data_IF_195733782081
#
_entry.id   IF_195733782081
#
_cell.length_a   1.000
_cell.length_b   1.000
_cell.length_c   1.000
_cell.angle_alpha   90.00
_cell.angle_beta   90.00
_cell.angle_gamma   90.00
#
_symmetry.space_group_name_H-M   'P 1'
#
loop_
_entity.id
_entity.type
_entity.pdbx_description
1 polymer ?
#
# COMPACT_ATOMS: atom_id res chain seq x y z
N UNK A 1 27.77 9.24 14.71
CA UNK A 1 28.68 8.54 15.55
C UNK A 1 27.88 6.73 15.42
N UNK A 2 29.07 5.87 15.17
CA UNK A 2 28.83 4.70 14.91
C UNK A 2 27.62 4.05 16.19
N UNK A 3 27.51 2.82 15.68
CA UNK A 3 26.29 1.74 16.68
C UNK A 3 26.91 1.45 17.28
N UNK A 4 28.44 1.43 17.68
CA UNK A 4 28.73 0.84 19.03
C UNK A 4 28.62 1.19 20.63
N UNK A 5 27.85 2.69 20.62
CA UNK A 5 27.84 3.65 21.53
C UNK A 5 26.79 3.38 22.04
N UNK A 6 25.19 2.80 21.88
CA UNK A 6 23.91 2.97 22.48
C UNK A 6 23.54 1.21 22.41
N UNK A 7 23.89 1.29 23.99
CA UNK A 7 22.85 0.53 24.18
C UNK A 7 21.33 0.45 24.99
N UNK A 8 20.68 -0.14 23.43
CA UNK A 8 19.46 -0.49 23.85
C UNK A 8 19.54 -2.08 23.19
N UNK A 9 19.37 -3.37 23.97
CA UNK A 9 20.18 -4.30 24.09
C UNK A 9 18.94 -5.46 22.67
N UNK A 10 18.97 -5.01 21.73
CA UNK A 10 18.72 -6.09 20.46
C UNK A 10 19.41 -7.24 20.92
N UNK A 11 21.03 -7.74 21.05
CA UNK A 11 21.15 -8.55 20.65
C UNK A 11 20.56 -9.83 22.21
N UNK A 12 20.41 -8.86 23.33
CA UNK A 12 19.39 -9.20 24.28
C UNK A 12 17.99 -9.57 24.44
N UNK A 13 17.62 -8.73 23.84
CA UNK A 13 15.85 -8.56 23.57
C UNK A 13 16.14 -9.73 22.34
N UNK A 14 16.69 -10.02 21.17
CA UNK A 14 16.71 -11.33 20.42
C UNK A 14 16.60 -12.77 21.43
N UNK A 15 18.10 -12.50 22.16
CA UNK A 15 17.75 -13.99 22.89
C UNK A 15 17.24 -14.43 23.77
N UNK A 16 16.41 -13.34 24.42
CA UNK A 16 15.32 -13.02 24.89
C UNK A 16 14.28 -14.45 24.59
N UNK A 17 13.98 -13.78 22.94
CA UNK A 17 12.40 -13.52 22.79
C UNK A 17 12.53 -15.01 21.65
N UNK A 18 13.96 -15.09 20.76
CA UNK A 18 14.48 -15.93 19.80
C UNK A 18 14.29 -17.76 20.77
N UNK A 19 14.21 -18.00 21.82
CA UNK A 19 14.42 -18.99 22.62
C UNK A 19 13.28 -19.68 22.65
N UNK A 20 12.22 -18.60 22.68
CA UNK A 20 10.57 -18.74 22.67
C UNK A 20 9.59 -18.96 21.65
N UNK A 21 10.28 -17.51 20.69
CA UNK A 21 9.25 -17.96 19.36
C UNK A 21 10.49 -17.84 17.90
N UNK A 22 9.43 -18.51 17.08
CA UNK A 22 10.04 -18.82 15.55
C UNK A 22 10.40 -17.79 14.87
N UNK A 23 11.23 -17.52 13.86
CA UNK A 23 11.48 -15.88 13.56
C UNK A 23 10.99 -16.51 11.77
N UNK A 24 10.36 -15.80 10.99
CA UNK A 24 10.58 -15.74 9.10
C UNK A 24 12.27 -16.52 8.76
N UNK A 25 11.83 -17.67 7.74
CA UNK A 25 13.39 -18.10 7.48
C UNK A 25 13.96 -17.17 6.58
N UNK A 26 14.71 -16.58 6.43
CA UNK A 26 15.41 -16.17 5.38
C UNK A 26 15.42 -16.36 3.72
N UNK A 27 15.02 -18.19 4.18
CA UNK A 27 15.35 -19.22 2.85
C UNK A 27 13.99 -19.52 2.21
N UNK A 28 12.83 -18.83 3.03
CA UNK A 28 11.54 -19.22 2.34
C UNK A 28 11.75 -18.83 1.14
N UNK A 29 11.28 -20.03 -0.03
CA UNK A 29 10.60 -19.18 -1.28
C UNK A 29 10.35 -17.81 -1.91
N UNK A 30 9.28 -17.82 -1.08
CA UNK A 30 8.24 -16.80 -1.00
C UNK A 30 9.02 -15.06 -0.80
N UNK A 31 9.90 -15.26 0.42
CA UNK A 31 10.89 -14.07 0.73
C UNK A 31 11.91 -13.73 -0.57
N UNK A 32 12.55 -15.20 -1.43
CA UNK A 32 13.04 -14.99 -2.22
C UNK A 32 12.62 -14.59 -3.86
N UNK A 33 11.10 -14.78 -3.73
CA UNK A 33 10.31 -14.32 -4.74
C UNK A 33 10.03 -12.85 -4.90
N UNK A 34 9.96 -12.64 -3.59
CA UNK A 34 9.94 -11.03 -3.59
C UNK A 34 11.32 -10.49 -3.44
N UNK A 35 11.13 -9.20 -4.38
CA UNK A 35 12.80 -8.99 -4.72
C UNK A 35 13.12 -7.86 -3.79
N UNK A 36 12.91 -7.94 -2.38
CA UNK A 36 12.77 -7.01 -1.37
C UNK A 36 14.39 -6.04 -1.15
N UNK A 37 15.52 -6.72 -2.10
CA UNK A 37 16.54 -6.04 -2.02
C UNK A 37 16.93 -5.86 -3.47
N UNK A 38 16.07 -5.59 -4.43
CA UNK A 38 16.28 -5.27 -6.00
C UNK A 38 14.77 -4.28 -6.51
N UNK A 39 15.37 -3.41 -6.70
CA UNK A 39 14.56 -2.05 -6.74
C UNK A 39 14.49 -1.90 -8.59
N UNK A 40 12.83 -2.08 -9.36
CA UNK A 40 12.80 -1.67 -10.78
C UNK A 40 13.50 0.16 -10.91
N UNK A 41 13.32 0.56 -9.93
CA UNK A 41 12.99 2.23 -10.20
C UNK A 41 14.99 2.18 -9.51
N UNK A 42 15.35 3.61 -10.21
CA UNK A 42 16.78 4.30 -9.81
C UNK A 42 16.51 5.69 -9.50
N UNK A 43 17.40 6.46 -8.43
CA UNK A 43 17.11 8.02 -8.26
C UNK A 43 16.97 8.49 -9.26
N UNK A 44 16.19 9.51 -9.29
CA UNK A 44 15.77 10.81 -10.68
C UNK A 44 14.72 9.64 -11.79
N UNK A 45 14.46 8.67 -11.47
CA UNK A 45 13.01 8.12 -12.83
C UNK A 45 11.96 9.11 -11.83
N UNK A 46 10.99 9.57 -12.83
CA UNK A 46 10.12 10.30 -13.19
C UNK A 46 8.96 9.30 -12.89
N UNK A 47 8.05 9.54 -11.79
CA UNK A 47 6.62 8.53 -11.96
C UNK A 47 5.10 9.45 -11.79
N UNK A 48 3.92 9.09 -11.67
CA UNK A 48 3.01 9.82 -11.28
C UNK A 48 2.95 9.47 -10.00
N UNK A 49 2.26 10.12 -9.16
CA UNK A 49 2.22 9.88 -7.49
C UNK A 49 0.74 10.15 -7.35
N UNK A 50 -0.36 9.26 -6.29
CA UNK A 50 -1.28 9.87 -5.91
C UNK A 50 -1.20 10.95 -4.93
N UNK A 51 -1.40 11.52 -5.10
CA UNK A 51 -1.97 12.71 -4.18
C UNK A 51 -2.20 12.64 -2.89
N UNK A 52 -1.97 12.45 -1.97
CA UNK A 52 -2.25 12.02 -0.35
C UNK A 52 -3.63 13.23 0.27
N UNK A 53 -3.59 14.52 -0.49
CA UNK A 53 -4.26 15.56 0.62
C UNK A 53 -5.32 15.56 -0.54
N UNK A 54 -5.79 15.35 -2.11
CA UNK A 54 -6.45 15.42 -2.70
C UNK A 54 -6.58 14.01 -3.74
N UNK A 55 -7.12 12.72 -3.25
CA UNK A 55 -6.94 11.73 -4.04
C UNK A 55 -7.66 11.51 -5.29
N UNK A 56 -8.28 12.26 -5.45
CA UNK A 56 -9.15 12.63 -7.22
C UNK A 56 -8.02 12.67 -8.15
N UNK A 57 -6.77 12.92 -7.85
CA UNK A 57 -5.50 13.17 -9.17
C UNK A 57 -4.52 12.78 -8.58
N UNK A 58 -3.24 13.01 -9.12
CA UNK A 58 -1.96 12.24 -9.55
C UNK A 58 -1.37 13.63 -9.89
N UNK A 59 -0.12 13.75 -9.11
CA UNK A 59 1.06 14.56 -9.45
C UNK A 59 2.38 14.13 -9.21
N UNK A 60 3.23 14.59 -10.93
CA UNK A 60 4.25 14.05 -10.86
C UNK A 60 5.47 14.27 -10.06
N UNK A 61 5.89 13.05 -9.96
CA UNK A 61 7.39 13.23 -8.24
C UNK A 61 8.82 12.44 -9.57
N UNK A 62 9.42 12.20 -8.38
CA UNK A 62 10.55 12.07 -8.65
C UNK A 62 11.22 10.75 -7.38
N UNK A 63 11.77 9.61 -7.94
CA UNK A 63 12.41 8.73 -6.84
C UNK A 63 13.38 9.52 -6.62
N UNK A 64 13.84 10.22 -5.40
CA UNK A 64 14.74 10.73 -4.40
C UNK A 64 15.56 9.23 -3.65
N UNK A 65 15.26 8.14 -3.21
CA UNK A 65 15.92 7.38 -2.88
C UNK A 65 15.63 5.84 -3.18
N UNK A 66 16.66 5.93 -3.14
CA UNK A 66 16.18 3.96 -3.14
C UNK A 66 16.97 2.92 -1.83
N UNK A 67 16.24 1.91 -1.30
CA UNK A 67 16.80 1.47 -0.50
C UNK A 67 16.21 -0.13 -0.23
N UNK A 68 16.67 -1.12 -0.53
CA UNK A 68 16.86 -2.59 -1.29
C UNK A 68 15.02 -2.39 -1.96
N UNK A 69 14.01 -2.64 -1.91
CA UNK A 69 12.77 -2.37 -2.77
C UNK A 69 11.96 -1.25 -2.31
N UNK A 70 12.63 -0.77 -1.51
CA UNK A 70 11.51 0.51 -0.74
C UNK A 70 12.29 1.84 -1.64
N UNK A 71 11.29 2.90 -1.88
CA UNK A 71 11.76 4.10 -2.61
C UNK A 71 11.06 5.32 -2.01
N UNK A 72 12.10 6.09 -2.13
CA UNK A 72 11.54 7.51 -1.03
C UNK A 72 11.21 8.26 -2.62
N UNK A 73 10.06 8.81 -2.56
CA UNK A 73 9.04 9.44 -3.86
C UNK A 73 8.50 10.81 -3.43
N UNK A 74 9.10 11.68 -3.98
CA UNK A 74 9.32 13.21 -4.02
C UNK A 74 8.35 13.63 -5.06
N UNK A 75 7.07 14.46 -5.02
CA UNK A 75 6.82 15.84 -6.08
C UNK A 75 7.60 16.53 -6.39
N UNK A 76 7.51 16.88 -7.86
CA UNK A 76 8.46 17.28 -8.90
C UNK A 76 8.05 18.89 -8.28
N UNK A 77 8.74 19.37 -7.86
CA UNK A 77 8.99 21.32 -7.74
C UNK A 77 8.90 21.56 -9.63
N UNK A 78 10.00 21.14 -10.14
CA UNK A 78 10.45 21.51 -11.33
C UNK A 78 8.83 20.96 -12.21
N UNK A 79 8.15 20.31 -12.30
CA UNK A 79 7.47 19.94 -13.14
C UNK A 79 5.52 19.88 -12.74
N UNK A 80 5.25 20.71 -11.48
CA UNK A 80 4.40 21.74 -10.68
C UNK A 80 4.43 22.89 -11.23
N UNK A 81 3.20 23.68 -10.78
CA UNK A 81 3.10 25.72 -11.09
C UNK A 81 3.09 25.84 -9.42
N UNK A 82 4.10 26.64 -9.45
CA UNK A 82 4.48 27.61 -8.16
C UNK A 82 3.35 27.74 -6.95
N UNK A 83 2.26 27.93 -7.66
CA UNK A 83 1.24 27.70 -7.02
C UNK A 83 0.60 27.02 -5.96
N UNK A 84 0.60 25.79 -6.88
CA UNK A 84 0.86 24.49 -6.44
C UNK A 84 1.66 23.90 -5.69
N UNK A 85 2.62 24.68 -5.13
CA UNK A 85 3.24 23.70 -4.22
C UNK A 85 3.79 24.81 -2.59
N UNK A 86 2.85 25.26 -2.46
CA UNK A 86 2.19 26.10 -1.44
C UNK A 86 0.89 25.59 -0.87
N UNK A 87 0.38 24.60 0.48
CA UNK A 87 -0.76 24.40 0.48
C UNK A 87 -1.82 25.51 0.51
N UNK A 88 -2.78 24.85 -0.15
CA UNK A 88 -4.01 26.50 -0.21
C UNK A 88 -4.11 27.24 1.65
N UNK A 89 -3.81 26.30 2.35
CA UNK A 89 -3.79 26.97 3.37
C UNK A 89 -2.23 26.80 4.27
N UNK A 90 -1.66 27.31 4.70
CA UNK A 90 -0.51 27.61 5.60
C UNK A 90 -0.30 26.14 6.57
N UNK A 91 -1.71 25.77 7.00
CA UNK A 91 -1.71 24.83 7.92
C UNK A 91 -1.33 23.59 7.72
N UNK A 92 -1.67 23.20 6.60
CA UNK A 92 -1.16 21.34 5.83
C UNK A 92 -0.24 21.33 5.65
N UNK A 93 1.42 20.10 6.20
CA UNK A 93 2.24 20.45 5.78
C UNK A 93 1.72 19.01 4.87
N UNK A 94 2.36 19.23 3.41
CA UNK A 94 2.52 18.49 2.73
C UNK A 94 4.03 17.58 2.46
N UNK A 95 4.30 16.45 3.08
CA UNK A 95 5.14 15.61 3.05
C UNK A 95 5.35 14.88 1.87
N UNK A 96 4.76 15.32 0.54
CA UNK A 96 5.05 14.40 -0.16
C UNK A 96 5.89 15.99 -1.43
N UNK A 97 5.75 16.68 -0.94
CA UNK A 97 6.46 18.05 -0.81
C UNK A 97 7.99 18.44 -0.55
N UNK A 98 7.81 18.53 0.81
CA UNK A 98 8.27 19.02 1.62
C UNK A 98 9.92 17.62 2.19
N UNK A 99 9.37 16.12 2.56
CA UNK A 99 10.38 15.89 2.89
C UNK A 99 10.33 14.17 1.45
N UNK A 100 9.42 14.04 0.55
CA UNK A 100 8.74 12.64 -0.04
C UNK A 100 8.43 11.87 1.21
N UNK A 101 8.12 10.81 0.29
CA UNK A 101 7.22 9.79 1.56
C UNK A 101 7.87 8.17 0.79
N UNK A 102 8.37 7.41 2.06
CA UNK A 102 8.66 5.94 1.76
C UNK A 102 7.35 4.95 1.26
N UNK A 103 7.92 5.00 0.23
CA UNK A 103 6.82 3.09 -0.11
C UNK A 103 7.57 1.79 -0.49
N UNK A 104 6.96 0.63 -1.05
CA UNK A 104 7.23 -0.43 -1.90
C UNK A 104 7.18 0.31 -3.33
N UNK A 105 7.82 -0.33 -4.42
CA UNK A 105 8.39 0.38 -5.24
C UNK A 105 6.98 -0.67 -5.97
N UNK A 106 6.35 -1.22 -5.30
CA UNK A 106 5.17 -1.99 -5.91
C UNK A 106 4.01 -1.52 -5.37
N UNK A 107 4.13 0.05 -4.46
CA UNK A 107 2.94 0.30 -4.05
C UNK A 107 1.63 0.95 -5.15
N UNK A 108 0.27 0.48 -4.30
CA UNK A 108 -0.65 1.07 -5.55
C UNK A 108 -1.07 2.44 -5.41
N UNK A 109 -0.07 2.81 -5.38
CA UNK A 109 -0.37 4.80 -5.59
C UNK A 109 0.87 5.48 -6.52
N UNK A 110 1.87 4.59 -6.85
CA UNK A 110 2.72 4.64 -7.90
C UNK A 110 2.36 4.38 -9.15
N UNK A 111 2.13 5.28 -10.09
CA UNK A 111 1.52 5.21 -11.82
C UNK A 111 3.39 5.74 -12.53
N UNK A 112 3.03 5.34 -13.47
CA UNK A 112 3.99 5.47 -14.82
C UNK A 112 3.60 6.63 -15.35
N UNK A 113 4.80 7.45 -16.21
CA UNK A 113 4.43 8.39 -16.81
C UNK A 113 3.07 8.60 -18.34
N UNK A 114 2.69 9.58 -17.81
CA UNK A 114 1.56 9.57 -18.89
C UNK A 114 0.24 8.42 -18.83
N UNK A 115 0.22 8.16 -17.11
CA UNK A 115 -0.50 7.18 -17.31
C UNK A 115 -1.76 7.98 -16.94
N UNK A 116 -1.78 9.22 -15.97
CA UNK A 116 -3.46 9.92 -15.95
C UNK A 116 -3.92 10.28 -17.10
N UNK A 117 -3.30 10.60 -17.90
CA UNK A 117 -4.02 11.24 -19.35
C UNK A 117 -4.51 9.61 -20.02
N UNK A 118 -3.84 9.05 -20.38
CA UNK A 118 -4.40 7.52 -20.44
C UNK A 118 -5.09 6.71 -20.12
N UNK A 119 -5.42 6.78 -18.71
CA UNK A 119 -6.31 6.33 -18.69
C UNK A 119 -7.88 7.03 -17.80
N UNK A 120 -7.72 8.53 -17.88
CA UNK A 120 -8.55 9.53 -17.86
C UNK A 120 -8.80 10.12 -16.35
N UNK A 121 -7.44 9.87 -15.86
CA UNK A 121 -7.61 10.17 -14.06
C UNK A 121 -6.92 11.74 -14.09
N UNK A 122 -7.13 12.59 -13.06
CA UNK A 122 -7.17 13.95 -13.08
C UNK A 122 -5.02 14.32 -12.56
N UNK A 123 -4.65 14.74 -13.63
CA UNK A 123 -2.98 15.37 -13.03
C UNK A 123 -2.90 16.79 -13.00
N UNK A 124 -2.65 17.13 -11.57
CA UNK A 124 -2.22 18.31 -11.44
C UNK A 124 -0.74 18.81 -11.51
N UNK A 125 -0.37 19.35 -12.27
CA UNK A 125 0.74 19.21 -12.96
C UNK A 125 0.98 21.06 -13.86
N UNK A 126 2.25 21.59 -13.97
CA UNK A 126 2.62 22.23 -15.17
C UNK A 126 2.10 22.02 -16.33
N UNK A 127 2.27 23.09 -17.37
CA UNK A 127 1.85 22.74 -18.71
C UNK A 127 2.60 22.13 -19.49
N UNK A 128 3.93 22.14 -19.21
CA UNK A 128 5.09 21.50 -20.12
C UNK A 128 5.02 20.34 -19.55
N UNK A 129 4.84 19.55 -18.44
CA UNK A 129 4.60 18.33 -17.82
C UNK A 129 3.18 17.88 -18.83
N UNK A 130 2.63 18.48 -18.35
CA UNK A 130 0.90 18.40 -19.23
C UNK A 130 1.39 17.83 -20.59
N UNK A 131 1.81 18.51 -21.50
CA UNK A 131 1.68 18.61 -23.13
C UNK A 131 2.47 17.34 -22.94
N UNK A 132 3.63 16.96 -22.46
CA UNK A 132 4.52 15.94 -22.54
C UNK A 132 3.61 14.65 -21.99
N UNK A 133 3.31 14.51 -20.79
CA UNK A 133 2.38 13.13 -20.37
C UNK A 133 0.78 12.90 -21.24
N UNK A 134 0.44 13.99 -22.29
CA UNK A 134 -0.65 13.66 -23.33
C UNK A 134 -0.34 13.34 -24.30
N UNK A 135 1.07 13.72 -24.49
CA UNK A 135 2.13 13.24 -26.16
C UNK A 135 2.31 11.81 -26.04
N UNK A 136 2.57 11.40 -24.90
CA UNK A 136 3.09 9.73 -23.98
C UNK A 136 1.88 8.95 -24.08
N UNK A 137 0.29 9.40 -23.52
CA UNK A 137 -0.54 8.41 -23.70
C UNK A 137 -1.77 8.29 -24.98
N UNK A 138 -1.18 9.42 -25.57
CA UNK A 138 -1.86 9.15 -26.60
C UNK A 138 -1.08 7.99 -27.95
N UNK A 139 0.14 8.24 -27.70
CA UNK A 139 1.37 7.36 -28.19
C UNK A 139 0.87 5.96 -28.31
N UNK A 140 0.76 5.87 -26.67
CA UNK A 140 0.65 4.62 -25.76
C UNK A 140 -1.13 4.05 -26.46
N UNK A 141 -1.90 4.45 -26.34
CA UNK A 141 -3.16 4.15 -27.17
C UNK A 141 -3.17 4.07 -27.94
N UNK A 142 -2.64 4.96 -29.35
CA UNK A 142 -2.15 4.71 -30.77
C UNK A 142 -1.52 3.58 -31.00
N UNK A 143 -1.17 2.60 -30.11
CA UNK A 143 -0.21 1.41 -30.16
C UNK A 143 0.96 1.77 -31.03
N UNK A 144 1.40 2.95 -30.59
CA UNK A 144 2.73 3.14 -31.47
C UNK A 144 3.88 2.76 -31.07
N UNK A 145 4.96 2.39 -31.88
CA UNK A 145 6.06 1.24 -31.55
C UNK A 145 7.42 2.53 -31.25
N UNK A 146 7.25 3.70 -31.13
CA UNK A 146 7.97 4.74 -31.03
C UNK A 146 7.14 6.15 -29.92
N UNK A 147 7.54 5.74 -28.33
CA UNK A 147 6.45 6.54 -27.50
C UNK A 147 7.73 7.55 -26.99
N UNK A 148 7.46 8.93 -26.88
CA UNK A 148 8.22 9.94 -26.91
C UNK A 148 8.33 10.35 -25.16
N UNK A 149 9.23 8.97 -25.04
CA UNK A 149 9.29 9.23 -23.26
C UNK A 149 10.94 9.81 -23.20
N UNK A 150 11.09 10.51 -22.42
CA UNK A 150 11.74 11.39 -21.82
C UNK A 150 13.29 10.63 -21.03
N UNK A 151 14.43 10.54 -21.10
CA UNK A 151 15.70 9.93 -20.31
C UNK A 151 14.50 9.11 -18.65
N UNK A 152 13.88 9.46 -18.27
CA UNK A 152 14.04 9.07 -16.87
C UNK A 152 12.17 8.84 -16.95
N UNK A 153 11.84 8.89 -17.68
CA UNK A 153 10.23 8.56 -17.14
C UNK A 153 9.82 7.42 -17.53
N UNK A 154 9.56 6.93 -16.39
CA UNK A 154 9.17 5.42 -15.83
C UNK A 154 7.94 5.22 -17.26
N UNK A 155 7.67 3.69 -17.44
CA UNK A 155 7.15 3.13 -18.50
C UNK A 155 6.03 1.96 -17.66
N UNK A 156 4.99 1.53 -18.24
CA UNK A 156 3.88 0.80 -18.08
C UNK A 156 4.48 -0.76 -17.25
N UNK A 157 5.65 -1.17 -18.08
CA UNK A 157 6.43 -2.22 -18.08
C UNK A 157 7.13 -2.66 -16.64
N UNK A 158 7.57 -1.22 -15.92
CA UNK A 158 8.07 -1.32 -14.63
C UNK A 158 6.74 -1.48 -13.68
N UNK A 159 5.53 -1.27 -13.95
CA UNK A 159 4.12 -1.34 -13.44
C UNK A 159 3.42 -3.02 -13.13
N UNK A 160 3.90 -3.43 -14.60
CA UNK A 160 3.78 -5.22 -14.65
C UNK A 160 3.07 -5.94 -13.83
N UNK A 161 4.45 -5.62 -12.54
CA UNK A 161 3.97 -6.88 -11.89
C UNK A 161 2.76 -7.05 -11.11
N UNK A 162 2.23 -6.37 -11.48
CA UNK A 162 0.15 -6.07 -11.21
C UNK A 162 -0.54 -7.27 -11.93
N UNK A 163 0.35 -7.19 -13.51
CA UNK A 163 -0.72 -7.76 -14.77
C UNK A 163 -0.62 -8.85 -14.78
N UNK A 164 0.89 -9.90 -14.69
CA UNK A 164 0.82 -10.90 -15.03
C UNK A 164 0.46 -11.84 -13.75
N UNK A 165 0.04 -11.60 -12.73
CA UNK A 165 -1.15 -12.40 -12.01
C UNK A 165 -2.33 -12.82 -12.29
N UNK A 166 -3.04 -11.75 -13.34
CA UNK A 166 -4.57 -12.18 -14.00
C UNK A 166 -3.72 -12.79 -14.92
N UNK A 167 -2.86 -12.82 -15.42
CA UNK A 167 -2.32 -14.23 -16.97
C UNK A 167 -2.82 -15.38 -16.35
N UNK A 168 -2.24 -15.67 -15.20
CA UNK A 168 -2.48 -17.48 -14.74
C UNK A 168 -3.84 -17.69 -14.35
N UNK A 169 -4.85 -16.78 -14.53
CA UNK A 169 -6.78 -16.79 -14.81
C UNK A 169 -6.49 -17.59 -16.26
N UNK A 170 -6.13 -18.74 -16.62
CA UNK A 170 -5.87 -19.77 -17.80
C UNK A 170 -7.11 -18.87 -18.66
N UNK A 171 -6.94 -19.43 -20.55
CA UNK A 171 -7.80 -18.88 -21.48
C UNK A 171 -9.88 -19.01 -21.47
N UNK A 172 -10.04 -19.15 -19.80
CA UNK A 172 -11.21 -19.39 -19.81
C UNK A 172 -11.83 -17.95 -20.12
N UNK A 173 -12.25 -17.31 -20.76
CA UNK A 173 -12.78 -15.94 -20.64
C UNK A 173 -14.37 -16.14 -19.67
N UNK A 174 -13.60 -15.46 -18.31
CA UNK A 174 -14.82 -15.73 -17.61
C UNK A 174 -15.73 -14.70 -18.21
N UNK A 175 -16.69 -14.99 -18.51
CA UNK A 175 -18.00 -13.72 -18.84
C UNK A 175 -18.30 -12.82 -17.76
N UNK A 176 -17.66 -12.63 -16.32
CA UNK A 176 -17.85 -11.69 -15.85
C UNK A 176 -16.65 -10.52 -15.54
N UNK A 177 -17.24 -9.86 -15.77
CA UNK A 177 -16.05 -8.06 -15.89
C UNK A 177 -16.72 -7.35 -14.51
N UNK A 178 -15.48 -6.47 -13.98
CA UNK A 178 -16.20 -5.63 -12.99
C UNK A 178 -16.41 -4.49 -13.82
N UNK A 179 -18.02 -4.01 -13.09
CA UNK A 179 -18.78 -2.88 -13.54
C UNK A 179 -19.01 -1.77 -12.38
N UNK A 180 -19.65 -0.55 -13.21
CA UNK A 180 -19.97 0.57 -12.08
C UNK A 180 -21.36 0.10 -11.02
N UNK A 181 -21.30 0.18 -9.93
CA UNK A 181 -22.27 0.43 -8.40
C UNK A 181 -21.95 -0.88 -8.19
N UNK A 182 -21.13 -1.80 -8.64
CA UNK A 182 -20.80 -3.58 -7.80
C UNK A 182 -19.14 -2.57 -6.14
N UNK A 183 -19.95 -3.39 -5.59
CA UNK A 183 -19.61 -2.86 -4.07
C UNK A 183 -18.69 -3.91 -3.86
N UNK A 184 -17.54 -3.48 -3.02
CA UNK A 184 -17.00 -4.80 -2.44
C UNK A 184 -16.29 -4.27 -0.78
N UNK A 185 -15.21 -4.64 -0.47
CA UNK A 185 -14.49 -4.46 0.89
C UNK A 185 -12.93 -4.22 0.46
N UNK A 186 -12.71 -3.38 0.79
CA UNK A 186 -11.02 -2.80 0.35
C UNK A 186 -10.56 -2.52 1.95
N UNK A 187 -8.44 -2.95 1.71
CA UNK A 187 -8.30 -2.41 2.93
C UNK A 187 -7.55 -1.05 2.14
N UNK A 188 -8.11 0.05 2.56
CA UNK A 188 -7.79 1.37 2.16
C UNK A 188 -6.24 1.34 2.23
N UNK A 189 -5.77 2.05 1.39
CA UNK A 189 -4.16 2.64 1.09
C UNK A 189 -4.20 3.56 1.87
N UNK A 190 -4.57 4.84 1.95
CA UNK A 190 -4.66 5.68 2.45
C UNK A 190 -5.44 6.14 3.75
N UNK A 191 -5.93 5.07 4.54
CA UNK A 191 -6.12 4.56 5.64
C UNK A 191 -5.14 4.24 6.75
N UNK A 192 -5.52 4.05 7.80
CA UNK A 192 -4.94 3.39 9.23
C UNK A 192 -4.24 2.07 9.06
N UNK A 193 -5.01 1.31 7.97
CA UNK A 193 -4.95 -0.19 8.10
C UNK A 193 -5.27 -1.20 8.54
N UNK A 194 -6.23 -0.58 9.91
CA UNK A 194 -6.60 -1.57 10.47
C UNK A 194 -8.03 -1.78 10.79
N UNK A 195 -8.82 -1.97 9.26
CA UNK A 195 -10.26 -2.16 9.28
C UNK A 195 -10.20 -2.26 7.41
N UNK A 196 -10.61 -2.85 7.02
CA UNK A 196 -11.51 -2.72 5.61
C UNK A 196 -12.64 -2.06 5.75
N UNK A 197 -12.73 -1.03 4.64
CA UNK A 197 -13.88 0.02 4.00
C UNK A 197 -14.63 -0.67 3.09
N UNK A 198 -16.14 -0.05 3.27
CA UNK A 198 -17.31 -0.61 2.05
C UNK A 198 -16.66 0.26 1.16
N UNK A 199 -16.74 -0.37 -0.27
CA UNK A 199 -16.68 0.82 -1.44
C UNK A 199 -17.48 0.24 -2.58
N UNK A 200 -17.68 1.63 -3.33
CA UNK A 200 -18.28 1.01 -4.90
C UNK A 200 -17.27 1.02 -5.65
N UNK A 201 -17.34 0.64 -7.22
CA UNK A 201 -16.94 1.03 -8.41
C UNK A 201 -17.76 1.88 -8.50
N UNK A 202 -17.08 3.28 -8.69
CA UNK A 202 -17.67 4.72 -9.27
C UNK A 202 -17.65 4.37 -10.82
N UNK A 203 -15.92 3.99 -11.39
CA UNK A 203 -15.68 3.46 -12.80
C UNK A 203 -14.65 2.74 -13.09
N UNK A 204 -15.00 1.98 -13.89
CA UNK A 204 -14.24 1.36 -14.93
C UNK A 204 -13.23 1.91 -15.65
N UNK A 205 -11.82 1.95 -15.27
CA UNK A 205 -10.98 2.81 -16.08
C UNK A 205 -10.21 1.98 -17.17
N UNK A 206 -9.22 2.48 -18.34
CA UNK A 206 -8.72 1.87 -18.54
C UNK A 206 -7.37 1.07 -18.39
N UNK A 207 -6.61 0.38 -18.84
CA UNK A 207 -5.88 -1.02 -18.08
C UNK A 207 -6.31 -1.48 -17.29
N UNK A 208 -7.49 -1.83 -16.98
CA UNK A 208 -8.13 -3.11 -15.74
C UNK A 208 -7.65 -2.21 -14.39
N UNK A 209 -7.39 -0.71 -14.30
CA UNK A 209 -7.87 0.28 -13.13
C UNK A 209 -9.12 0.36 -13.00
N UNK A 210 -9.51 0.55 -11.54
CA UNK A 210 -11.04 0.67 -10.86
C UNK A 210 -10.64 2.28 -10.60
N UNK A 211 -11.31 3.16 -10.30
CA UNK A 211 -11.87 4.05 -9.35
C UNK A 211 -13.25 3.60 -8.27
N UNK A 212 -12.36 3.67 -7.00
CA UNK A 212 -13.38 3.19 -6.07
C UNK A 212 -13.58 4.45 -5.31
N UNK A 213 -14.95 4.82 -5.09
CA UNK A 213 -15.67 5.40 -4.41
C UNK A 213 -15.85 5.22 -2.92
N UNK A 214 -15.56 5.49 -1.79
CA UNK A 214 -16.23 5.06 -0.57
C UNK A 214 -17.40 5.76 0.12
N UNK A 215 -18.12 4.20 0.41
CA UNK A 215 -19.17 4.62 0.36
C UNK A 215 -19.79 5.62 1.53
N UNK A 216 -20.43 6.60 1.37
CA UNK A 216 -20.57 7.83 2.08
C UNK A 216 -20.91 8.97 1.97
N UNK A 217 -21.50 10.64 2.76
CA UNK A 217 -21.30 11.36 1.90
C UNK A 217 -20.66 12.25 0.78
N UNK A 218 -19.67 12.12 0.99
CA UNK A 218 -18.12 12.39 0.22
C UNK A 218 -17.89 11.29 -0.81
N UNK A 219 -18.69 10.21 -1.31
CA UNK A 219 -18.00 8.75 -2.01
C UNK A 219 -17.37 9.50 -3.47
N UNK A 220 -17.99 10.71 -4.15
CA UNK A 220 -17.40 10.92 -5.30
C UNK A 220 -15.81 11.54 -5.03
N UNK A 221 -15.90 12.46 -3.95
CA UNK A 221 -15.00 12.96 -3.58
C UNK A 221 -13.70 12.25 -2.69
N UNK A 222 -14.01 11.04 -2.05
CA UNK A 222 -13.38 10.40 -1.28
C UNK A 222 -13.16 9.07 -2.27
N UNK A 223 -12.55 9.00 -3.01
CA UNK A 223 -12.14 7.67 -4.19
C UNK A 223 -10.68 7.70 -4.22
N UNK A 224 -10.38 6.56 -4.65
CA UNK A 224 -8.87 5.96 -5.26
C UNK A 224 -8.95 5.11 -6.58
N UNK A 225 -8.41 5.52 -7.20
CA UNK A 225 -7.80 4.79 -8.20
C UNK A 225 -6.64 3.60 -8.09
N UNK A 226 -7.69 2.24 -8.10
CA UNK A 226 -7.09 1.21 -7.96
C UNK A 226 -7.21 -0.07 -9.16
N UNK A 227 -5.59 -1.18 -9.11
CA UNK A 227 -5.98 -2.39 -10.60
C UNK A 227 -6.78 -2.93 -10.22
N UNK A 228 -7.73 -3.46 -10.56
CA UNK A 228 -8.99 -4.54 -10.54
C UNK A 228 -7.55 -5.95 -9.66
N UNK A 229 -6.52 -6.31 -10.34
CA UNK A 229 -5.94 -7.33 -9.37
C UNK A 229 -4.86 -6.83 -8.43
N UNK A 230 -5.58 -5.61 -7.71
CA UNK A 230 -4.75 -5.26 -6.35
C UNK A 230 -4.81 -6.53 -5.20
N UNK A 231 -4.08 -6.97 -4.46
CA UNK A 231 -4.33 -7.50 -3.24
C UNK A 231 -5.02 -6.48 -2.08
N UNK A 232 -5.41 -5.83 -2.33
CA UNK A 232 -5.89 -4.82 -1.44
C UNK A 232 -7.76 -5.33 -1.56
N UNK A 233 -8.03 -5.49 -2.32
CA UNK A 233 -9.43 -5.57 -2.72
C UNK A 233 -9.95 -7.24 -2.20
N UNK A 234 -11.01 -7.11 -1.58
CA UNK A 234 -11.60 -8.31 -1.19
C UNK A 234 -13.32 -8.47 -1.32
N UNK A 235 -14.04 -10.01 -1.64
CA UNK A 235 -15.15 -9.87 -1.58
C UNK A 235 -16.08 -9.09 -0.63
N UNK A 236 -17.58 -8.55 -0.62
CA UNK A 236 -18.48 -8.62 0.03
C UNK A 236 -18.54 -9.88 1.15
N UNK A 237 -18.34 -9.32 2.76
CA UNK A 237 -18.28 -10.50 3.45
C UNK A 237 -17.09 -10.71 4.02
N UNK A 238 -15.64 -10.62 3.37
CA UNK A 238 -14.34 -11.20 3.88
C UNK A 238 -14.29 -10.83 5.29
N UNK A 239 -14.92 -9.47 5.97
CA UNK A 239 -14.63 -9.38 7.51
C UNK A 239 -15.60 -9.98 8.16
N UNK A 240 -16.87 -10.51 7.59
CA UNK A 240 -17.64 -11.11 8.71
C UNK A 240 -16.66 -12.40 8.66
N UNK A 241 -16.18 -13.41 8.11
CA UNK A 241 -16.08 -14.27 7.51
C UNK A 241 -14.33 -14.45 7.99
N UNK A 242 -13.85 -13.55 8.46
CA UNK A 242 -12.34 -13.25 9.25
C UNK A 242 -12.88 -12.61 10.50
N UNK A 243 -13.27 -12.34 11.01
CA UNK A 243 -14.03 -11.47 12.25
C UNK A 243 -12.75 -10.28 12.04
N UNK A 244 -13.33 -9.75 10.63
CA UNK A 244 -12.36 -8.15 10.55
C UNK A 244 -13.36 -6.82 11.17
N UNK A 245 -12.87 -6.14 11.72
CA UNK A 245 -13.52 -4.48 11.54
C UNK A 245 -13.81 -3.93 9.84
N UNK A 246 -14.70 -3.59 9.58
CA UNK A 246 -15.36 -3.02 8.75
C UNK A 246 -15.77 -1.46 8.98
N UNK A 247 -15.50 -0.48 8.28
CA UNK A 247 -15.60 1.05 8.26
C UNK A 247 -16.71 1.18 7.43
N UNK A 248 -18.07 0.99 7.97
CA UNK A 248 -18.98 1.17 7.27
C UNK A 248 -19.13 3.10 6.11
N UNK A 249 -19.98 3.20 5.79
CA UNK A 249 -20.23 4.78 5.77
C UNK A 249 -20.73 6.17 6.11
N UNK A 250 -21.22 5.67 7.50
CA UNK A 250 -21.14 6.30 8.80
C UNK A 250 -19.69 6.68 9.56
N UNK A 251 -18.83 5.87 9.60
CA UNK A 251 -17.56 5.18 10.24
C UNK A 251 -17.75 4.88 11.63
N UNK A 252 -18.97 5.12 12.37
CA UNK A 252 -19.11 4.74 13.38
C UNK A 252 -20.46 3.39 12.89
N UNK A 253 -20.06 2.18 14.24
CA UNK A 253 -21.53 1.52 14.89
C UNK A 253 -21.74 0.27 13.69
N UNK A 254 -22.23 -0.85 14.17
CA UNK A 254 -22.29 -1.75 13.30
C UNK A 254 -23.19 -1.83 11.89
N UNK A 255 -22.30 -2.49 10.63
CA UNK A 255 -22.56 -2.37 9.51
C UNK A 255 -22.79 -3.54 8.99
N UNK A 256 -23.75 -3.63 8.53
CA UNK A 256 -24.96 -4.65 7.97
C UNK A 256 -24.57 -4.70 6.03
N UNK A 257 -23.97 -5.52 5.46
CA UNK A 257 -23.81 -5.49 3.63
C UNK A 257 -25.52 -5.75 3.60
N UNK A 258 -26.13 -7.03 3.53
CA UNK A 258 -27.42 -7.18 3.50
C UNK A 258 -28.32 -6.27 3.68
N UNK A 259 -28.59 -5.04 4.72
CA UNK A 259 -29.64 -4.03 4.78
C UNK A 259 -28.69 -2.93 3.57
N UNK A 260 -27.06 -3.14 3.76
CA UNK A 260 -27.03 -1.54 2.88
C UNK A 260 -27.04 -1.99 1.52
N UNK A 261 -26.60 -3.28 0.85
CA UNK A 261 -27.11 -3.83 -0.82
C UNK A 261 -28.48 -3.41 -0.76
N UNK A 262 -29.54 -3.72 0.19
CA UNK A 262 -31.06 -3.59 -0.28
C UNK A 262 -31.21 -2.37 -0.65
N UNK A 263 -30.69 -1.42 0.66
CA UNK A 263 -30.86 -0.33 0.60
C UNK A 263 -30.61 0.95 -0.93
N UNK A 264 -29.22 0.83 -0.62
CA UNK A 264 -28.45 1.17 -1.97
C UNK A 264 -29.31 0.40 -3.60
N UNK A 265 -29.86 -0.40 -3.57
CA UNK A 265 -29.93 -1.66 -4.87
C UNK A 265 -28.44 -1.95 -5.37
N UNK A 266 -27.30 -1.85 -4.36
CA UNK A 266 -26.43 -2.57 -5.57
C UNK A 266 -26.23 -3.89 -5.99
N UNK A 267 -25.29 -4.24 -6.06
CA UNK A 267 -24.64 -6.04 -6.28
C UNK A 267 -23.50 -6.18 -5.75
N UNK A 268 -23.00 -6.92 -4.79
CA UNK A 268 -21.67 -7.28 -4.72
C UNK A 268 -20.91 -7.76 -5.73
N UNK A 269 -19.73 -7.15 -6.09
CA UNK A 269 -18.71 -7.79 -7.42
C UNK A 269 -18.64 -9.21 -6.95
N UNK A 270 -18.31 -9.92 -8.06
CA UNK A 270 -18.96 -11.59 -7.72
C UNK A 270 -17.05 -11.86 -7.40
N UNK A 271 -17.14 -13.18 -6.86
CA UNK A 271 -15.92 -13.32 -5.93
C UNK A 271 -15.03 -14.06 -6.86
N UNK A 272 -15.01 -14.37 -8.20
CA UNK A 272 -14.10 -14.48 -9.16
C UNK A 272 -13.16 -13.37 -9.80
N UNK A 273 -13.73 -12.26 -9.36
CA UNK A 273 -13.24 -10.85 -9.87
C UNK A 273 -11.95 -10.53 -8.96
N UNK A 274 -12.03 -11.18 -7.52
CA UNK A 274 -10.89 -11.30 -7.23
C UNK A 274 -9.64 -12.40 -7.30
N UNK A 275 -8.73 -11.69 -6.48
CA UNK A 275 -7.69 -12.89 -6.12
C UNK A 275 -8.05 -14.19 -5.53
N UNK A 276 -7.38 -15.63 -6.19
CA UNK A 276 -7.56 -16.84 -5.32
C UNK A 276 -7.65 -16.42 -3.78
N UNK A 277 -8.21 -17.80 -3.20
CA UNK A 277 -7.42 -18.05 -1.72
C UNK A 277 -6.20 -18.38 -1.93
N UNK A 278 -5.02 -18.26 -0.91
CA UNK A 278 -4.34 -18.48 -0.63
C UNK A 278 -3.97 -20.14 -0.65
N UNK A 279 -2.82 -21.03 -1.61
CA UNK A 279 -2.52 -21.97 -1.45
C UNK A 279 -2.20 -22.38 -0.33
N UNK A 280 -3.07 -24.08 0.22
CA UNK A 280 -2.83 -24.24 0.90
C UNK A 280 -1.45 -24.29 2.23
N UNK A 281 -1.61 -24.28 3.36
CA UNK A 281 -0.50 -23.92 4.37
C UNK A 281 0.88 -22.57 3.76
N UNK A 282 0.32 -21.95 2.88
CA UNK A 282 0.98 -20.41 2.54
C UNK A 282 1.32 -19.25 3.50
N UNK A 283 -0.22 -19.16 4.44
CA UNK A 283 -0.41 -18.31 5.36
C UNK A 283 0.41 -18.80 6.76
N UNK A 284 0.00 -20.26 7.26
CA UNK A 284 0.63 -21.16 8.25
C UNK A 284 1.83 -20.80 8.23
N UNK A 285 2.68 -20.58 7.24
CA UNK A 285 3.80 -20.68 7.03
C UNK A 285 4.49 -19.02 8.15
N UNK A 286 3.92 -17.95 8.01
CA UNK A 286 3.73 -17.44 9.06
C UNK A 286 3.06 -17.57 10.85
N UNK A 287 3.80 -18.18 11.19
CA UNK A 287 3.36 -18.55 12.52
C UNK A 287 2.90 -17.78 13.63
N UNK A 288 1.66 -17.43 14.11
CA UNK A 288 1.45 -16.62 15.19
C UNK A 288 2.34 -16.94 16.40
N UNK A 289 2.83 -15.80 16.41
CA UNK A 289 4.28 -15.05 17.96
C UNK A 289 5.27 -14.97 17.25
N UNK A 290 5.55 -15.53 16.11
CA UNK A 290 6.74 -14.88 14.91
C UNK A 290 7.18 -13.69 15.22
N UNK A 291 8.37 -13.51 14.90
CA UNK A 291 8.80 -12.27 15.11
C UNK A 291 9.59 -12.05 13.20
N UNK A 292 9.25 -11.03 13.29
CA UNK A 292 9.11 -9.81 11.78
C UNK A 292 9.75 -8.41 11.96
N UNK A 293 10.60 -8.34 10.87
CA UNK A 293 10.24 -6.18 10.54
C UNK A 293 9.25 -5.89 10.15
N UNK A 294 8.29 -5.03 10.51
CA UNK A 294 7.27 -4.68 9.57
C UNK A 294 7.59 -2.91 9.50
N UNK A 295 6.90 -2.19 8.60
CA UNK A 295 7.15 -0.92 7.82
C UNK A 295 6.21 -0.17 8.84
N UNK A 296 5.89 0.63 9.29
CA UNK A 296 4.48 1.57 9.79
C UNK A 296 3.80 1.79 8.82
N UNK A 297 2.45 1.27 8.64
CA UNK A 297 1.98 1.93 7.16
C UNK A 297 1.05 3.29 7.32
N UNK A 298 1.25 3.98 8.48
CA UNK A 298 1.15 5.35 8.78
C UNK A 298 1.96 6.29 8.70
N UNK A 299 3.04 5.67 8.86
CA UNK A 299 4.52 6.22 9.31
C UNK A 299 5.34 5.66 8.38
N UNK A 300 5.47 5.37 6.85
CA UNK A 300 6.22 4.67 5.79
C UNK A 300 7.62 4.82 6.13
N UNK A 301 8.17 5.61 7.20
CA UNK A 301 9.70 5.91 6.99
C UNK A 301 10.07 5.25 7.95
N UNK A 302 8.89 4.51 8.67
CA UNK A 302 9.36 3.46 10.06
C UNK A 302 9.23 2.10 9.73
N UNK A 303 10.37 1.35 10.26
CA UNK A 303 10.31 -0.44 10.63
C UNK A 303 10.64 -0.37 11.71
N UNK A 304 9.51 -1.44 12.17
CA UNK A 304 9.63 -1.96 13.15
C UNK A 304 9.58 -3.54 13.85
N UNK A 305 10.11 -3.48 15.05
CA UNK A 305 10.16 -4.88 15.37
C UNK A 305 8.91 -5.14 15.81
N UNK A 306 8.27 -6.41 14.86
CA UNK A 306 6.84 -7.26 15.24
C UNK A 306 6.48 -8.52 15.59
N UNK A 307 5.64 -8.23 15.64
CA UNK A 307 5.16 -10.38 16.00
C UNK A 307 4.10 -10.56 15.40
N UNK A 308 3.39 -11.46 14.43
CA UNK A 308 2.55 -11.99 13.65
C UNK A 308 1.60 -12.35 14.73
N UNK A 309 0.28 -11.35 14.98
CA UNK A 309 -0.79 -11.64 15.78
C UNK A 309 -1.58 -12.88 15.94
N UNK A 310 -2.24 -12.66 14.45
CA UNK A 310 -3.24 -13.32 13.72
C UNK A 310 -3.30 -13.76 12.37
N UNK A 311 -4.10 -14.39 12.44
CA UNK A 311 -4.44 -14.84 10.42
C UNK A 311 -6.11 -14.32 10.40
N UNK A 312 -6.35 -13.62 9.37
CA UNK A 312 -7.50 -13.19 9.42
C UNK A 312 -7.77 -13.51 7.53
N UNK A 313 -7.62 -14.60 6.94
CA UNK A 313 -7.79 -15.28 5.95
C UNK A 313 -6.49 -15.10 5.18
N UNK A 314 -6.19 -14.42 4.15
CA UNK A 314 -5.02 -13.86 3.44
C UNK A 314 -4.16 -13.04 4.27
N UNK A 315 -4.95 -12.10 4.89
CA UNK A 315 -4.03 -11.22 6.20
C UNK A 315 -3.29 -11.54 7.22
N UNK A 316 -2.41 -11.07 7.53
CA UNK A 316 -2.23 -10.93 8.35
C UNK A 316 -2.15 -9.98 9.73
N UNK A 317 -2.56 -10.09 10.96
CA UNK A 317 -2.46 -9.32 11.94
C UNK A 317 -0.98 -8.85 12.47
N UNK A 318 -0.93 -7.89 12.18
CA UNK A 318 0.96 -7.55 12.55
C UNK A 318 1.03 -6.76 13.80
N UNK A 319 1.02 -7.18 15.05
CA UNK A 319 1.59 -6.26 16.36
C UNK A 319 2.51 -5.91 16.34
N UNK A 320 3.35 -4.30 16.39
CA UNK A 320 4.48 -3.70 16.65
C UNK A 320 4.56 -3.94 18.54
N UNK A 321 5.86 -4.77 18.66
CA UNK A 321 6.38 -4.78 19.35
C UNK A 321 6.63 -3.40 20.60
N UNK A 322 5.88 -3.73 21.83
CA UNK A 322 6.11 -2.45 22.71
C UNK A 322 4.94 -1.76 22.64
N UNK A 323 4.03 -2.07 21.97
CA UNK A 323 3.09 -1.21 21.71
C UNK A 323 1.65 -1.55 21.89
N UNK A 324 0.39 -0.89 22.13
CA UNK A 324 -0.90 -1.77 22.41
C UNK A 324 -1.44 -2.17 21.36
N UNK A 325 -2.50 -2.89 20.94
CA UNK A 325 -3.23 -3.37 19.78
C UNK A 325 -3.52 -2.42 19.13
N UNK A 326 -4.39 -0.98 19.42
CA UNK A 326 -4.79 -0.33 18.86
C UNK A 326 -4.08 -0.19 17.71
N UNK A 327 -2.80 -0.04 17.78
CA UNK A 327 -1.58 -0.10 16.64
C UNK A 327 -1.31 -1.27 15.76
N UNK A 328 -2.32 -2.33 16.00
CA UNK A 328 -2.13 -3.45 15.21
C UNK A 328 -2.42 -3.09 13.72
N UNK A 329 -2.11 -3.42 12.61
CA UNK A 329 -2.40 -3.07 11.35
C UNK A 329 -2.13 -4.63 10.63
N UNK A 330 -2.98 -4.86 9.36
CA UNK A 330 -3.55 -5.95 8.37
C UNK A 330 -2.61 -5.69 7.09
N UNK A 331 -2.01 -6.73 6.90
CA UNK A 331 -0.89 -7.10 5.47
C UNK A 331 -1.43 -8.29 5.17
N UNK A 332 -1.28 -7.66 3.80
CA UNK A 332 -1.51 -9.04 2.54
C UNK A 332 -0.11 -10.28 3.36
N UNK A 333 -0.27 -11.26 3.24
CA UNK A 333 0.63 -12.50 3.69
C UNK A 333 1.82 -12.21 2.49
N UNK A 334 1.75 -11.60 1.33
CA UNK A 334 2.64 -11.22 0.44
C UNK A 334 3.33 -9.57 0.32
N UNK A 335 2.95 -8.71 1.39
CA UNK A 335 3.04 -7.58 1.61
C UNK A 335 4.67 -8.03 1.25
N UNK A 336 5.13 -6.82 0.54
CA UNK A 336 6.55 -6.39 0.62
C UNK A 336 6.84 -4.96 1.61
N UNK A 337 6.26 -4.79 2.69
CA UNK A 337 6.08 -3.94 4.10
C UNK A 337 6.58 -4.85 5.31
N UNK A 338 6.13 -6.59 5.08
CA UNK A 338 7.09 -7.27 6.35
C UNK A 338 8.33 -7.95 5.40
N UNK A 339 9.04 -8.02 6.14
CA UNK A 339 10.67 -8.39 6.47
C UNK A 339 10.98 -9.54 7.43
N UNK A 340 11.55 -10.20 6.91
CA UNK A 340 12.70 -11.15 7.52
C UNK A 340 13.16 -10.32 9.29
N UNK A 341 13.59 -10.78 10.06
CA UNK A 341 14.54 -10.31 10.73
C UNK A 341 15.89 -10.09 10.58
N UNK A 342 16.65 -9.00 10.88
CA UNK A 342 17.49 -8.61 9.87
C UNK A 342 17.99 -7.81 8.34
N UNK A 343 16.64 -7.67 8.01
CA UNK A 343 16.46 -6.49 6.96
C UNK A 343 17.02 -5.39 7.14
N UNK A 344 16.85 -4.84 8.10
CA UNK A 344 17.45 -3.42 7.92
C UNK A 344 18.77 -3.40 8.74
N UNK A 345 19.49 -4.48 9.16
CA UNK A 345 20.57 -3.99 9.11
C UNK A 345 21.03 -4.66 8.03
N UNK A 346 20.68 -5.74 7.15
CA UNK A 346 21.40 -5.71 6.07
C UNK A 346 21.56 -4.76 5.08
N UNK A 347 20.25 -4.19 4.67
CA UNK A 347 20.09 -2.50 4.24
C UNK A 347 20.65 -1.48 4.42
N UNK A 348 21.30 -1.43 5.77
CA UNK A 348 21.83 -0.11 6.31
C UNK A 348 20.05 0.57 7.10
N UNK A 349 19.06 0.26 6.50
CA UNK A 349 18.20 0.68 7.48
C UNK A 349 17.72 0.70 9.02
N UNK A 350 17.03 1.84 8.99
CA UNK A 350 17.00 1.92 10.69
C UNK A 350 15.64 1.24 11.28
N UNK A 351 16.11 0.20 12.06
CA UNK A 351 15.07 -0.53 12.81
C UNK A 351 14.76 0.24 14.35
N UNK A 352 13.43 0.50 14.65
CA UNK A 352 12.70 1.57 15.55
C UNK A 352 12.56 0.31 16.55
N UNK A 353 13.45 0.65 17.79
CA UNK A 353 13.06 -0.40 19.59
C UNK A 353 11.94 -0.81 19.80
N UNK A 354 11.53 -1.31 20.28
CA UNK A 354 10.33 -1.65 20.59
C UNK A 354 10.22 -0.47 22.28
N UNK A 355 8.84 -0.13 22.77
CA UNK A 355 9.09 1.08 23.51
C UNK A 355 8.90 -0.02 24.82
N UNK A 356 9.90 0.08 25.68
CA UNK A 356 10.01 0.32 26.78
C UNK A 356 9.05 0.78 27.80
N UNK A 357 8.25 -0.37 28.13
CA UNK A 357 7.04 -0.28 29.85
C UNK A 357 8.15 0.64 30.47
N UNK A 358 8.15 2.40 30.65
CA UNK A 358 9.05 2.53 32.05
C UNK A 358 8.31 1.92 33.14
N UNK A 359 8.85 1.07 34.07
CA UNK A 359 8.35 0.97 35.26
C UNK A 359 7.96 1.82 36.20
N UNK A 360 7.20 2.56 36.31
CA UNK A 360 7.02 3.67 37.20
C UNK A 360 7.37 3.03 38.61
N UNK A 361 8.58 3.52 39.35
CA UNK A 361 9.36 3.58 40.42
C UNK A 361 8.22 3.69 41.27
N UNK A 362 8.02 2.05 42.30
CA UNK A 362 7.16 2.60 43.14
C UNK A 362 7.82 3.11 44.20
N UNK A 363 7.12 3.94 44.42
CA UNK A 363 7.42 5.28 45.45
C UNK A 363 7.64 4.24 46.82
N UNK A 364 9.02 4.06 47.21
CA UNK A 364 9.24 3.46 49.02
C UNK A 364 8.13 4.68 49.89
N UNK A 365 6.82 4.21 50.48
CA UNK A 365 6.74 4.47 51.54
C UNK A 365 7.47 4.14 52.75
N UNK A 366 8.06 5.51 53.13
CA UNK A 366 9.12 5.60 53.85
C UNK A 366 8.31 5.61 55.46
#
# INVERSE_FOLDING_TARGET
MSIARRRSDWPQYLLCQLHAYKTLPSTWPDIQRRKLNNCKFKKGDRVELLDGLVSMRVRPALIEAVIGGRVLVKVSAKDMNKSDLHGQDDEEEDNQIEEGVWMDQCSPLLFYVGWAYKVGYQLLANDEYKRHASEIASALQAGSSRIPYAKNDTRPEQFQDYIDCCKLKGEEKTFVEWEKGMKLEILDPLDTWKELRVATVLEVLADGYLKLGFDGEEMEEDCLPIHSASPLLFPVGYCEKYDLRIKGPQGEGKFDWKSHLKQSKAVAAPEILFEDDPPPGAVEKFKIGAKLEAVDMCEPHLICAATVAAHKGRLLQIKYDGWDDSYDQLFDYRSNNIFPIGWCEMNGYKLEAPKMETKKKAKSKK
#
